data_IF_674861593619
#
_entry.id   IF_674861593619
#
_cell.length_a   1.000
_cell.length_b   1.000
_cell.length_c   1.000
_cell.angle_alpha   90.00
_cell.angle_beta   90.00
_cell.angle_gamma   90.00
#
_symmetry.space_group_name_H-M   'P 1'
#
loop_
_entity.id
_entity.type
_entity.pdbx_description
1 polymer ?
#
# COMPACT_ATOMS: atom_id res chain seq x y z
N UNK A 1 -7.43 4.49 12.95
CA UNK A 1 -7.79 4.80 11.78
C UNK A 1 -8.29 3.92 10.53
N UNK A 2 -9.04 3.89 9.49
CA UNK A 2 -9.27 2.82 8.30
C UNK A 2 -7.91 3.56 7.19
N UNK A 3 -7.59 2.70 6.80
CA UNK A 3 -6.16 2.82 6.07
C UNK A 3 -7.08 3.66 4.71
N UNK A 4 -6.35 4.72 4.07
CA UNK A 4 -6.89 5.25 3.07
C UNK A 4 -6.70 4.67 1.74
N UNK A 5 -7.42 4.10 0.68
CA UNK A 5 -6.71 3.98 -0.44
C UNK A 5 -7.46 5.72 -1.63
N UNK A 6 -6.64 6.34 -2.71
CA UNK A 6 -7.14 7.15 -3.49
C UNK A 6 -6.94 6.55 -4.92
N UNK A 7 -8.24 7.24 -5.72
CA UNK A 7 -8.07 7.30 -6.84
C UNK A 7 -8.52 8.71 -7.26
N UNK A 8 -8.65 8.19 -9.02
CA UNK A 8 -8.98 9.29 -9.62
C UNK A 8 -10.11 9.64 -10.19
N UNK A 9 -11.24 10.61 -9.46
CA UNK A 9 -12.58 10.37 -10.00
C UNK A 9 -13.21 11.88 -10.69
N UNK A 10 -14.04 11.75 -11.14
CA UNK A 10 -14.93 12.96 -12.06
C UNK A 10 -14.83 14.26 -10.69
N UNK A 11 -15.76 15.43 -11.31
CA UNK A 11 -15.64 16.63 -10.41
C UNK A 11 -16.60 15.98 -9.12
N UNK A 12 -18.04 15.63 -9.09
CA UNK A 12 -18.46 15.35 -8.53
C UNK A 12 -18.31 14.59 -7.01
N UNK A 13 -17.06 13.47 -7.41
CA UNK A 13 -16.52 12.25 -6.71
C UNK A 13 -17.14 11.39 -6.55
N UNK A 14 -17.76 11.04 -7.93
CA UNK A 14 -18.68 9.40 -7.43
C UNK A 14 -18.15 8.25 -8.30
N UNK A 15 -17.38 8.85 -10.01
CA UNK A 15 -17.38 7.74 -10.46
C UNK A 15 -15.90 8.04 -10.52
N UNK A 16 -14.91 6.87 -11.12
CA UNK A 16 -13.49 6.72 -10.88
C UNK A 16 -12.78 6.59 -12.62
N UNK A 17 -12.15 6.90 -13.20
CA UNK A 17 -11.73 7.25 -14.22
C UNK A 17 -10.71 6.32 -14.58
N UNK A 18 -11.15 5.39 -15.71
CA UNK A 18 -10.30 4.19 -16.50
C UNK A 18 -9.04 4.67 -17.31
N UNK A 19 -8.45 4.83 -16.63
CA UNK A 19 -7.05 5.88 -17.60
C UNK A 19 -6.04 4.64 -18.25
N UNK A 20 -6.30 3.82 -18.37
CA UNK A 20 -5.63 2.33 -19.16
C UNK A 20 -6.39 1.11 -19.32
N UNK A 21 -5.98 0.58 -20.60
CA UNK A 21 -6.45 -0.73 -21.20
C UNK A 21 -6.02 -2.19 -21.09
N UNK A 22 -6.27 -2.91 -20.22
CA UNK A 22 -5.53 -4.30 -20.34
C UNK A 22 -5.53 -4.96 -21.56
N UNK A 23 -4.21 -6.05 -21.81
CA UNK A 23 -4.10 -7.34 -23.38
C UNK A 23 -5.35 -7.28 -23.63
N UNK A 24 -6.40 -7.32 -22.93
CA UNK A 24 -7.91 -7.74 -23.87
C UNK A 24 -8.76 -7.00 -23.71
N UNK A 25 -8.19 -5.52 -24.09
CA UNK A 25 -9.12 -4.25 -24.35
C UNK A 25 -10.27 -3.69 -23.33
N UNK A 26 -9.89 -4.32 -21.69
CA UNK A 26 -10.67 -4.34 -20.87
C UNK A 26 -10.35 -2.65 -19.94
N UNK A 27 -11.22 -1.50 -19.73
CA UNK A 27 -10.46 -0.43 -19.25
C UNK A 27 -9.90 -0.59 -18.16
N UNK A 28 -9.00 -0.20 -17.63
CA UNK A 28 -8.26 -0.44 -16.02
C UNK A 28 -8.53 1.00 -15.23
N UNK A 29 -9.03 1.13 -14.08
CA UNK A 29 -9.08 1.89 -12.76
C UNK A 29 -7.78 1.83 -12.11
N UNK A 30 -7.34 2.54 -11.67
CA UNK A 30 -6.30 2.47 -10.66
C UNK A 30 -6.67 3.28 -9.09
N UNK A 31 -6.61 2.17 -8.16
CA UNK A 31 -6.35 2.34 -6.70
C UNK A 31 -4.77 2.97 -5.68
N UNK A 32 -4.03 4.22 -5.64
CA UNK A 32 -3.55 4.31 -5.51
C UNK A 32 -3.38 4.43 -3.47
N UNK A 33 -2.10 4.19 -3.13
CA UNK A 33 -2.01 3.98 -0.90
C UNK A 33 -1.59 5.31 -1.10
N UNK A 34 -0.66 6.34 -1.90
CA UNK A 34 0.04 7.18 -1.69
C UNK A 34 -1.10 8.41 -2.23
N UNK A 35 -1.41 9.19 -1.56
CA UNK A 35 -2.15 10.82 -2.26
C UNK A 35 -1.16 11.13 -3.75
N UNK A 36 -0.24 11.34 -3.22
CA UNK A 36 0.88 12.02 -3.94
C UNK A 36 1.15 11.04 -4.88
N UNK A 37 1.26 9.51 -5.11
CA UNK A 37 1.11 8.93 -6.69
C UNK A 37 0.02 9.51 -7.58
N UNK A 38 -1.44 9.44 -6.73
CA UNK A 38 -2.93 9.34 -7.33
C UNK A 38 -2.65 11.67 -8.13
N UNK A 39 -1.84 12.25 -7.10
CA UNK A 39 -2.16 13.48 -7.42
C UNK A 39 -0.78 13.54 -9.16
N UNK A 40 -0.40 13.02 -8.85
CA UNK A 40 1.21 12.98 -10.08
C UNK A 40 0.36 12.60 -11.22
N UNK A 41 -0.86 11.30 -11.34
CA UNK A 41 -1.50 10.74 -12.64
C UNK A 41 -2.48 12.46 -13.35
N UNK A 42 -2.80 12.76 -12.15
CA UNK A 42 -4.29 13.84 -12.19
C UNK A 42 -4.05 14.96 -13.45
N UNK A 43 -2.87 15.54 -13.52
CA UNK A 43 -2.85 16.37 -14.82
C UNK A 43 -3.32 15.46 -16.10
N UNK A 44 -2.80 14.55 -16.11
CA UNK A 44 -2.84 14.01 -17.43
C UNK A 44 -4.62 13.46 -17.60
N UNK A 45 -5.19 13.09 -16.79
CA UNK A 45 -6.77 13.04 -16.61
C UNK A 45 -6.97 14.47 -16.73
N UNK A 46 -6.49 15.63 -16.31
CA UNK A 46 -7.39 16.67 -16.32
C UNK A 46 -7.24 17.14 -17.77
N UNK A 47 -5.53 17.26 -17.95
CA UNK A 47 -5.27 17.64 -19.92
C UNK A 47 -6.23 16.60 -20.67
N UNK A 48 -6.81 15.33 -20.68
CA UNK A 48 -6.93 14.88 -21.71
C UNK A 48 -9.09 14.51 -21.87
N UNK A 49 -9.05 14.83 -20.65
CA UNK A 49 -10.63 14.13 -20.18
C UNK A 49 -11.81 14.78 -19.55
N UNK A 50 -10.94 15.24 -18.66
CA UNK A 50 -12.13 16.42 -17.45
C UNK A 50 -11.20 17.03 -16.87
N UNK A 51 -11.00 18.24 -17.01
CA UNK A 51 -10.63 19.79 -16.22
C UNK A 51 -10.78 19.31 -14.80
N UNK A 52 -11.75 18.86 -14.23
CA UNK A 52 -12.01 18.95 -13.08
C UNK A 52 -11.97 18.05 -12.20
N UNK A 53 -11.46 17.35 -12.91
CA UNK A 53 -11.00 15.43 -12.29
C UNK A 53 -10.64 16.26 -10.83
N UNK A 54 -10.34 15.00 -9.71
CA UNK A 54 -10.00 15.50 -8.74
C UNK A 54 -9.69 13.88 -7.95
N UNK A 55 -8.77 14.07 -6.95
CA UNK A 55 -8.39 12.51 -6.15
C UNK A 55 -9.37 13.25 -5.09
N UNK A 56 -9.18 11.29 -5.33
CA UNK A 56 -11.19 10.99 -4.11
C UNK A 56 -10.14 9.55 -3.42
N UNK A 57 -10.59 9.94 -1.55
CA UNK A 57 -9.71 9.15 -0.94
C UNK A 57 -11.60 8.10 -0.67
N UNK A 58 -11.23 6.46 -0.34
CA UNK A 58 -11.67 5.37 -0.24
C UNK A 58 -11.30 5.12 0.69
N UNK A 59 -11.90 3.89 1.57
CA UNK A 59 -11.37 2.95 2.43
C UNK A 59 -10.66 2.14 1.96
N UNK A 60 -9.27 1.45 2.03
CA UNK A 60 -8.61 0.64 1.60
C UNK A 60 -9.01 -0.47 1.59
N UNK A 61 -10.08 -1.06 2.19
CA UNK A 61 -10.85 -2.70 2.30
C UNK A 61 -11.65 -2.44 1.04
N UNK A 62 -12.53 -1.54 1.01
CA UNK A 62 -13.64 -1.00 -0.14
C UNK A 62 -12.89 -1.30 -1.66
N UNK A 63 -11.47 -0.46 -1.66
CA UNK A 63 -10.50 -0.54 -2.61
C UNK A 63 -10.06 -2.00 -3.05
N UNK A 64 -9.46 -2.76 -2.31
CA UNK A 64 -8.84 -4.12 -2.31
C UNK A 64 -10.70 -4.81 -3.10
N UNK A 65 -11.70 -4.70 -2.39
CA UNK A 65 -12.81 -5.44 -2.49
C UNK A 65 -13.56 -5.40 -4.10
N UNK A 66 -13.10 -4.07 -4.28
CA UNK A 66 -12.72 -3.40 -5.87
C UNK A 66 -12.28 -4.20 -6.75
N UNK A 67 -11.01 -4.77 -6.19
CA UNK A 67 -10.08 -4.97 -7.70
C UNK A 67 -10.02 -6.39 -7.06
N UNK A 68 -11.24 -7.35 -6.21
CA UNK A 68 -11.04 -8.63 -6.27
C UNK A 68 -12.76 -8.81 -7.59
N UNK A 69 -13.21 -7.96 -7.87
CA UNK A 69 -14.43 -8.21 -8.86
C UNK A 69 -14.16 -8.90 -9.91
N UNK A 70 -14.26 -10.01 -10.38
CA UNK A 70 -14.18 -10.84 -11.64
C UNK A 70 -14.99 -10.09 -12.45
N UNK A 71 -16.32 -9.69 -12.38
CA UNK A 71 -17.52 -9.08 -12.96
C UNK A 71 -17.35 -7.53 -13.12
N UNK A 72 -16.37 -6.96 -14.00
CA UNK A 72 -16.15 -6.00 -13.66
C UNK A 72 -16.98 -4.79 -14.96
N UNK A 73 -18.04 -5.55 -15.50
CA UNK A 73 -18.92 -4.84 -16.33
C UNK A 73 -19.88 -4.12 -16.10
N UNK A 74 -19.79 -4.29 -14.34
CA UNK A 74 -21.05 -3.15 -13.68
C UNK A 74 -20.43 -1.52 -13.01
N UNK A 75 -18.99 -2.18 -13.50
CA UNK A 75 -18.21 -1.45 -12.80
C UNK A 75 -17.27 -0.40 -13.99
N UNK A 76 -17.99 -0.65 -15.08
CA UNK A 76 -17.25 0.25 -16.44
C UNK A 76 -15.73 -0.15 -16.36
N UNK A 77 -15.00 -0.95 -15.88
CA UNK A 77 -13.99 -1.74 -16.35
C UNK A 77 -13.37 -2.52 -14.60
N UNK A 78 -11.86 -2.97 -15.16
CA UNK A 78 -11.30 -3.73 -13.83
C UNK A 78 -10.39 -2.56 -13.28
N UNK A 79 -10.08 -2.52 -11.85
CA UNK A 79 -9.67 -2.05 -10.98
C UNK A 79 -7.96 -2.94 -10.52
N UNK A 80 -7.12 -1.75 -10.35
CA UNK A 80 -6.42 -2.55 -9.86
C UNK A 80 -5.32 -1.51 -9.00
N UNK A 81 -4.68 -2.15 -8.00
CA UNK A 81 -4.00 -1.62 -6.91
C UNK A 81 -2.42 -0.95 -7.87
N UNK A 82 -2.02 0.70 -7.85
CA UNK A 82 -0.83 1.05 -8.50
C UNK A 82 0.69 0.97 -7.34
N UNK A 83 1.26 0.29 -7.37
CA UNK A 83 1.92 -0.09 -6.16
C UNK A 83 2.95 1.60 -6.84
N UNK A 84 3.75 2.38 -5.69
CA UNK A 84 4.68 2.84 -5.91
C UNK A 84 5.89 2.78 -6.42
N UNK A 85 6.58 3.04 -7.88
CA UNK A 85 7.78 2.10 -7.91
C UNK A 85 9.28 2.14 -7.45
N UNK A 86 9.17 3.44 -6.53
CA UNK A 86 9.98 3.58 -5.99
C UNK A 86 9.93 1.94 -4.72
N UNK A 87 8.79 1.90 -3.81
CA UNK A 87 8.80 1.10 -3.05
C UNK A 87 8.76 -0.66 -3.68
N UNK A 88 8.55 -0.73 -4.88
CA UNK A 88 8.89 -1.98 -5.55
C UNK A 88 10.07 -2.44 -5.87
N UNK A 89 11.06 -1.27 -6.26
CA UNK A 89 12.67 -1.11 -5.83
C UNK A 89 13.45 -1.44 -4.71
N UNK A 90 12.72 -0.82 -3.74
CA UNK A 90 13.48 -1.44 -2.42
C UNK A 90 12.98 -2.88 -1.79
N UNK A 91 11.92 -3.06 -2.20
CA UNK A 91 11.04 -4.76 -2.22
C UNK A 91 12.10 -5.93 -2.94
N UNK A 92 12.25 -5.57 -3.80
CA UNK A 92 13.47 -6.59 -4.55
C UNK A 92 14.82 -6.34 -4.11
N UNK A 93 14.94 -4.86 -3.89
CA UNK A 93 16.41 -5.08 -3.18
C UNK A 93 16.06 -5.39 -1.70
N UNK A 94 15.19 -5.83 -0.90
CA UNK A 94 15.28 -6.38 0.60
C UNK A 94 15.14 -7.65 1.01
N UNK A 95 14.34 -8.66 -0.80
CA UNK A 95 13.84 -9.69 -0.55
C UNK A 95 14.75 -10.90 -1.13
N UNK A 96 16.04 -10.08 -1.91
CA UNK A 96 17.05 -11.28 -2.34
C UNK A 96 16.64 -11.55 -3.46
N UNK A 97 16.19 -11.16 -4.29
CA UNK A 97 15.18 -11.61 -5.55
C UNK A 97 14.28 -10.49 -5.91
N UNK A 98 14.01 -10.48 -7.41
CA UNK A 98 12.72 -9.74 -7.88
C UNK A 98 11.55 -11.02 -7.94
N UNK A 99 10.66 -10.21 -6.73
CA UNK A 99 9.42 -10.33 -6.92
C UNK A 99 8.58 -10.49 -7.86
N UNK A 100 8.77 -9.69 -8.95
CA UNK A 100 7.70 -9.43 -9.75
C UNK A 100 6.48 -8.59 -9.65
N UNK A 101 7.30 -7.72 -8.32
CA UNK A 101 5.80 -7.10 -8.05
C UNK A 101 4.86 -6.32 -9.21
N UNK A 102 5.56 -5.43 -9.90
CA UNK A 102 5.14 -5.11 -11.14
C UNK A 102 4.15 -5.63 -12.23
N UNK A 103 4.70 -6.92 -12.58
CA UNK A 103 4.07 -7.57 -13.30
C UNK A 103 2.80 -8.14 -13.12
N UNK A 104 2.71 -8.15 -11.52
CA UNK A 104 1.61 -8.72 -10.71
C UNK A 104 0.83 -7.84 -10.40
N UNK A 105 0.86 -6.60 -10.43
CA UNK A 105 0.11 -5.90 -10.01
C UNK A 105 -0.14 -5.92 -8.36
N UNK A 106 1.02 -6.22 -7.32
CA UNK A 106 1.07 -5.98 -6.07
C UNK A 106 1.79 -5.12 -5.07
N UNK A 107 1.13 -4.72 -4.28
CA UNK A 107 1.82 -3.64 -3.92
C UNK A 107 3.02 -4.59 -2.68
N UNK A 108 3.75 -3.84 -2.60
CA UNK A 108 4.84 -4.20 -1.38
C UNK A 108 4.44 -3.62 0.41
N UNK A 109 4.78 -4.04 0.68
CA UNK A 109 5.13 -3.91 2.32
C UNK A 109 6.04 -4.65 3.34
N UNK A 110 6.43 -3.48 4.22
CA UNK A 110 7.60 -4.07 5.00
C UNK A 110 7.45 -3.73 6.24
N UNK A 111 7.87 -4.43 6.96
CA UNK A 111 7.94 -5.17 8.58
C UNK A 111 9.47 -5.44 8.85
N UNK A 112 9.23 -5.00 10.56
CA UNK A 112 10.03 -5.71 11.19
C UNK A 112 9.80 -6.91 12.29
N UNK A 113 9.51 -7.72 12.65
CA UNK A 113 8.87 -8.09 13.71
C UNK A 113 9.20 -7.74 15.27
N UNK A 114 10.56 -7.07 15.30
CA UNK A 114 11.06 -6.47 16.59
C UNK A 114 10.59 -5.07 16.63
N UNK A 115 9.95 -4.66 15.48
CA UNK A 115 9.04 -3.35 15.53
C UNK A 115 7.48 -3.39 16.62
N UNK A 116 7.44 -3.02 17.64
CA UNK A 116 6.40 -3.32 17.88
C UNK A 116 5.07 -1.92 18.41
N UNK A 117 4.25 -1.81 18.51
CA UNK A 117 3.46 -0.32 19.12
C UNK A 117 2.89 -0.89 20.25
N UNK A 118 3.41 0.78 21.21
CA UNK A 118 3.03 0.97 22.39
C UNK A 118 1.47 0.41 23.19
N UNK A 119 0.50 0.26 22.26
CA UNK A 119 -0.89 -0.11 22.46
C UNK A 119 -1.18 -1.36 22.54
N UNK A 120 -0.65 -2.01 21.35
CA UNK A 120 -0.68 -3.82 21.46
C UNK A 120 0.11 -4.24 21.24
N UNK A 121 1.03 -5.08 22.62
CA UNK A 121 2.34 -5.84 22.93
C UNK A 121 2.28 -6.82 21.93
N UNK A 122 1.29 -7.08 21.05
CA UNK A 122 1.11 -8.12 20.16
C UNK A 122 1.21 -7.87 19.28
N UNK A 123 0.84 -6.67 18.80
CA UNK A 123 0.87 -6.49 17.35
C UNK A 123 2.14 -5.62 16.79
N UNK A 124 2.87 -5.98 15.71
CA UNK A 124 3.86 -5.48 15.05
C UNK A 124 3.01 -4.65 13.87
N UNK A 125 3.77 -3.55 13.39
CA UNK A 125 3.09 -2.64 12.11
C UNK A 125 3.64 -2.84 10.69
N UNK A 126 3.08 -3.43 9.85
CA UNK A 126 3.21 -3.39 8.49
C UNK A 126 3.22 -1.79 8.07
N UNK A 127 4.07 -1.38 6.98
CA UNK A 127 4.39 0.19 6.36
C UNK A 127 4.17 -0.29 5.03
N UNK A 128 3.55 0.54 4.10
CA UNK A 128 3.50 0.62 2.91
C UNK A 128 4.83 1.36 2.35
N UNK A 129 5.78 1.60 2.92
CA UNK A 129 7.39 2.66 2.48
C UNK A 129 7.63 2.37 3.54
N UNK A 130 8.98 1.61 2.78
CA UNK A 130 10.37 1.47 3.70
C UNK A 130 10.92 1.94 4.35
N UNK A 131 11.00 3.80 4.08
CA UNK A 131 10.87 5.04 5.03
C UNK A 131 10.59 5.15 6.49
N UNK A 132 9.33 4.69 6.21
CA UNK A 132 8.33 4.95 7.75
C UNK A 132 9.02 3.92 8.57
N UNK A 133 8.61 2.66 7.84
CA UNK A 133 10.20 1.50 8.91
C UNK A 133 11.35 1.94 9.74
N UNK A 134 11.56 2.36 8.47
CA UNK A 134 12.92 3.49 8.72
C UNK A 134 13.34 3.98 10.27
N UNK A 135 12.03 5.22 9.76
CA UNK A 135 12.04 6.47 10.86
C UNK A 135 11.37 5.42 12.34
N UNK A 136 10.52 4.60 11.89
CA UNK A 136 10.05 3.98 13.36
C UNK A 136 11.27 3.40 14.09
N UNK A 137 12.06 2.95 13.26
CA UNK A 137 13.21 1.89 13.69
C UNK A 137 14.41 2.76 14.36
N UNK A 138 14.82 4.00 14.02
CA UNK A 138 15.20 4.91 14.36
C UNK A 138 15.00 5.63 15.45
N UNK A 139 13.66 5.79 15.74
CA UNK A 139 13.01 6.29 16.67
C UNK A 139 12.91 5.94 17.73
N UNK A 140 12.73 4.24 17.52
CA UNK A 140 13.13 3.31 18.70
C UNK A 140 14.05 2.95 19.41
N UNK A 141 15.22 3.54 18.83
CA UNK A 141 16.75 3.34 19.29
C UNK A 141 16.64 4.97 20.10
N UNK A 142 16.30 6.01 19.68
CA UNK A 142 16.48 7.17 20.55
C UNK A 142 16.84 6.52 22.07
N UNK A 143 17.53 7.08 22.57
CA UNK A 143 17.92 7.23 24.27
C UNK A 143 18.30 6.07 24.56
N UNK A 144 18.41 4.85 23.68
CA UNK A 144 19.13 4.04 24.08
C UNK A 144 21.27 3.74 23.63
N UNK A 145 22.27 2.83 24.86
CA UNK A 145 23.09 3.09 24.96
C UNK A 145 23.76 2.37 23.39
N UNK A 146 24.97 2.32 23.46
CA UNK A 146 25.64 1.67 21.95
C UNK A 146 25.62 0.45 22.25
N UNK A 147 25.98 -0.34 23.59
CA UNK A 147 25.81 -2.13 23.90
C UNK A 147 24.19 -2.50 23.26
N UNK A 148 23.15 -1.21 23.96
CA UNK A 148 21.86 -2.10 23.49
C UNK A 148 21.51 -1.71 22.07
N UNK A 149 22.32 -1.08 21.53
CA UNK A 149 22.05 -1.00 19.90
C UNK A 149 22.97 -2.47 19.28
N UNK A 150 23.85 -2.22 19.48
CA UNK A 150 24.36 -3.63 19.39
C UNK A 150 24.16 -5.08 19.26
N UNK A 151 23.30 -4.94 20.66
CA UNK A 151 22.46 -6.05 20.95
C UNK A 151 21.38 -6.11 20.07
N UNK A 152 20.67 -5.08 20.19
CA UNK A 152 19.57 -5.13 19.11
C UNK A 152 19.57 -5.10 17.23
N UNK A 153 20.73 -4.87 17.20
CA UNK A 153 21.58 -5.04 15.66
C UNK A 153 20.91 -4.42 14.63
N UNK A 154 21.24 -4.36 13.24
CA UNK A 154 20.42 -3.58 12.64
C UNK A 154 19.54 -4.31 12.01
N UNK A 155 18.57 -3.16 11.47
CA UNK A 155 16.85 -2.90 10.59
C UNK A 155 16.80 -4.72 9.69
N UNK A 156 16.08 -5.60 10.62
CA UNK A 156 16.13 -6.86 9.37
C UNK A 156 14.31 -6.93 8.97
N UNK A 157 14.22 -6.06 7.34
CA UNK A 157 13.52 -5.42 6.98
C UNK A 157 12.94 -6.77 6.08
N UNK A 158 11.69 -6.88 6.86
CA UNK A 158 10.93 -7.95 5.71
C UNK A 158 9.81 -7.60 4.90
N UNK A 159 9.95 -8.62 3.74
CA UNK A 159 8.94 -7.80 2.70
C UNK A 159 7.68 -8.70 2.78
N UNK A 160 6.23 -8.26 2.18
CA UNK A 160 5.04 -9.10 2.32
C UNK A 160 4.02 -8.29 1.28
N UNK A 161 3.17 -8.55 0.74
CA UNK A 161 2.34 -8.01 -0.17
C UNK A 161 0.62 -7.35 0.46
N UNK A 162 0.12 -7.02 -0.02
CA UNK A 162 -0.82 -6.29 0.40
C UNK A 162 -2.26 -7.38 0.34
N UNK A 163 -2.27 -8.14 -0.69
CA UNK A 163 -3.10 -9.40 -1.29
C UNK A 163 -2.60 -10.27 0.36
N UNK A 164 -1.24 -10.49 0.43
CA UNK A 164 -0.83 -12.14 1.63
C UNK A 164 -1.29 -11.32 2.79
N UNK A 165 -1.36 -10.34 3.53
CA UNK A 165 -1.50 -9.19 4.59
C UNK A 165 -3.25 -9.62 4.67
N UNK A 166 -4.14 -9.03 3.65
CA UNK A 166 -5.20 -8.87 3.77
C UNK A 166 -5.92 -10.41 3.62
N UNK A 167 -5.47 -11.49 2.67
CA UNK A 167 -5.61 -12.75 3.21
C UNK A 167 -5.31 -13.34 4.62
N UNK A 168 -4.46 -12.86 5.26
CA UNK A 168 -4.11 -13.51 6.70
C UNK A 168 -4.90 -13.05 7.41
N UNK A 169 -5.91 -11.52 7.34
CA UNK A 169 -6.35 -10.98 8.24
C UNK A 169 -8.10 -11.66 7.71
N UNK A 170 -7.89 -12.20 7.08
CA UNK A 170 -9.61 -12.39 6.60
C UNK A 170 -9.73 -13.96 6.77
N UNK A 171 -8.75 -15.00 6.36
CA UNK A 171 -8.64 -16.71 6.64
C UNK A 171 -8.62 -16.58 8.01
N UNK A 172 -8.67 -16.20 8.94
CA UNK A 172 -8.45 -16.17 10.13
C UNK A 172 -7.47 -17.64 10.84
N UNK A 173 -6.38 -17.41 10.20
CA UNK A 173 -5.03 -18.27 10.37
C UNK A 173 -4.91 -17.63 11.90
N UNK A 174 -4.95 -18.77 12.75
CA UNK A 174 -4.25 -18.42 14.08
C UNK A 174 -3.26 -18.14 14.00
N UNK A 175 -2.29 -17.06 13.85
CA UNK A 175 -1.49 -16.66 14.13
C UNK A 175 -0.90 -15.59 14.96
N UNK A 176 -1.44 -15.68 16.58
CA UNK A 176 -1.63 -14.88 17.63
C UNK A 176 -1.06 -13.22 17.48
N UNK A 177 -0.27 -13.10 16.40
CA UNK A 177 0.13 -11.42 15.97
C UNK A 177 -1.08 -10.55 15.52
N UNK A 178 -1.38 -9.94 16.19
CA UNK A 178 -2.34 -8.86 15.18
C UNK A 178 -1.56 -7.99 14.16
N UNK A 179 -1.97 -7.75 13.36
CA UNK A 179 -1.28 -7.44 12.04
C UNK A 179 -2.08 -5.69 12.20
N UNK A 180 -1.40 -4.47 12.16
CA UNK A 180 -1.47 -3.17 12.39
C UNK A 180 -1.15 -2.39 11.22
N UNK A 181 -1.78 -1.91 9.87
CA UNK A 181 -1.58 -1.13 8.85
C UNK A 181 -1.41 0.10 9.11
N UNK A 182 -0.31 0.58 9.23
CA UNK A 182 0.09 2.09 9.19
C UNK A 182 0.48 2.55 7.86
N UNK A 183 -0.26 4.20 7.46
CA UNK A 183 0.32 5.04 6.41
C UNK A 183 0.69 6.39 6.63
N UNK A 184 1.69 6.77 6.08
CA UNK A 184 2.44 8.08 6.64
C UNK A 184 1.71 9.38 6.63
N UNK A 185 0.42 9.40 6.13
CA UNK A 185 -0.83 10.23 6.84
C UNK A 185 -1.35 9.79 8.17
N UNK A 186 -1.41 9.23 9.22
CA UNK A 186 -1.54 8.69 10.27
C UNK A 186 -0.04 8.82 11.13
N UNK A 187 1.09 8.51 10.80
CA UNK A 187 2.43 8.92 11.62
C UNK A 187 2.50 10.63 11.67
#
# INVERSE_FOLDING_TARGET
ARVPAFTITTADGEQPYFTDVDKSGTPVGFFFVERADAEAVLPQVRKKTDPEAKVTALPLDEAWRLTQTEDWTENGGKFRFQASRRQIVHANGKSGGDMQLDVKAKVPMFYDRRVTVPAEETAFPIFFKLEDLQAVWTKGLEGRTDEERKIVGALDVKVTTLDDVVRSITDGEERTEKLVLLTSEVL
#
